data_IF_887416771687
#
_entry.id   IF_887416771687
#
_cell.length_a   1.000
_cell.length_b   1.000
_cell.length_c   1.000
_cell.angle_alpha   90.00
_cell.angle_beta   90.00
_cell.angle_gamma   90.00
#
_symmetry.space_group_name_H-M   'P 1'
#
loop_
_entity.id
_entity.type
_entity.pdbx_description
1 polymer ?
#
# COMPACT_ATOMS: atom_id res chain seq x y z
N UNK A 1 -46.72 -36.02 -32.28
CA UNK A 1 -46.78 -35.97 -30.48
C UNK A 1 -45.29 -35.15 -30.02
N UNK A 2 -44.64 -34.35 -29.50
CA UNK A 2 -43.87 -34.04 -28.66
C UNK A 2 -44.65 -34.53 -27.41
N UNK A 3 -43.59 -34.48 -26.39
CA UNK A 3 -42.56 -33.56 -25.60
C UNK A 3 -40.96 -33.97 -25.83
N UNK A 4 -40.10 -33.16 -25.44
CA UNK A 4 -39.26 -32.77 -24.89
C UNK A 4 -38.87 -33.62 -23.06
N UNK A 5 -37.86 -33.40 -22.41
CA UNK A 5 -36.75 -32.92 -22.78
C UNK A 5 -35.51 -33.14 -21.91
N UNK A 6 -34.61 -33.59 -21.92
CA UNK A 6 -33.05 -33.74 -21.05
C UNK A 6 -31.85 -33.03 -21.38
N UNK A 7 -32.08 -31.87 -20.15
CA UNK A 7 -30.73 -30.53 -20.16
C UNK A 7 -29.71 -31.11 -20.33
N UNK A 8 -28.50 -30.22 -20.73
CA UNK A 8 -27.50 -30.17 -21.15
C UNK A 8 -26.67 -29.68 -19.05
N UNK A 9 -26.18 -30.38 -19.22
CA UNK A 9 -25.73 -30.30 -18.12
C UNK A 9 -24.40 -29.11 -18.22
N UNK A 10 -24.24 -28.20 -18.30
CA UNK A 10 -23.06 -27.30 -18.46
C UNK A 10 -22.61 -27.12 -17.05
N UNK A 11 -20.81 -28.15 -16.80
CA UNK A 11 -20.23 -27.63 -15.72
C UNK A 11 -19.72 -26.15 -15.30
N UNK A 12 -20.60 -25.92 -14.51
CA UNK A 12 -20.35 -24.12 -14.39
C UNK A 12 -18.90 -24.27 -13.61
N UNK A 13 -18.22 -23.73 -14.89
CA UNK A 13 -16.50 -22.72 -14.16
C UNK A 13 -16.63 -22.04 -12.83
N UNK A 14 -16.12 -22.39 -11.56
CA UNK A 14 -16.09 -22.05 -10.59
C UNK A 14 -15.60 -20.57 -11.03
N UNK A 15 -16.09 -19.89 -11.18
CA UNK A 15 -15.60 -18.52 -10.82
C UNK A 15 -15.32 -18.54 -9.15
N UNK A 16 -13.61 -18.14 -9.07
CA UNK A 16 -13.31 -18.24 -7.63
C UNK A 16 -13.72 -16.69 -7.29
N UNK A 17 -14.50 -16.03 -6.66
CA UNK A 17 -15.43 -15.24 -5.89
C UNK A 17 -13.84 -14.71 -4.90
N UNK A 18 -12.83 -14.55 -5.30
CA UNK A 18 -11.43 -13.60 -4.67
C UNK A 18 -11.87 -12.13 -5.18
N UNK A 19 -12.02 -11.35 -6.43
CA UNK A 19 -11.84 -9.91 -6.60
C UNK A 19 -12.92 -9.04 -5.99
N UNK A 20 -13.30 -9.76 -5.09
CA UNK A 20 -14.42 -8.46 -4.28
C UNK A 20 -13.46 -7.81 -3.77
N UNK A 21 -13.19 -6.81 -3.60
CA UNK A 21 -12.51 -5.53 -2.89
C UNK A 21 -13.00 -5.63 -1.12
N UNK A 22 -12.50 -6.18 -0.63
CA UNK A 22 -12.92 -5.99 0.68
C UNK A 22 -13.84 -4.70 1.10
N UNK A 23 -14.30 -4.48 1.87
CA UNK A 23 -14.96 -3.09 1.75
C UNK A 23 -14.60 -1.79 2.27
N UNK A 24 -12.96 -2.05 2.86
CA UNK A 24 -12.67 -1.31 3.78
C UNK A 24 -11.17 -1.13 2.91
N UNK A 25 -10.93 -1.63 1.33
CA UNK A 25 -10.19 -0.90 0.44
C UNK A 25 -10.39 -0.40 -0.33
N UNK A 26 -11.76 -0.32 -0.61
CA UNK A 26 -12.06 0.53 -1.60
C UNK A 26 -12.43 2.30 -0.52
N UNK A 27 -12.05 2.27 0.55
CA UNK A 27 -12.14 3.29 1.66
C UNK A 27 -10.79 4.20 1.48
N UNK A 28 -9.89 3.40 1.87
CA UNK A 28 -8.14 3.82 1.60
C UNK A 28 -7.76 5.11 0.63
N UNK A 29 -7.75 4.43 -0.86
CA UNK A 29 -7.82 5.52 -1.39
C UNK A 29 -8.34 6.41 -1.63
N UNK A 30 -9.81 6.29 -1.26
CA UNK A 30 -10.81 7.91 -1.30
C UNK A 30 -10.20 8.87 0.21
N UNK A 31 -9.55 8.01 1.33
CA UNK A 31 -9.67 9.14 1.78
C UNK A 31 -7.88 9.51 2.29
N UNK A 32 -7.07 8.92 1.20
CA UNK A 32 -6.01 9.25 0.57
C UNK A 32 -5.97 10.57 -0.49
N UNK A 33 -6.63 10.41 -1.08
CA UNK A 33 -7.27 11.33 -2.04
C UNK A 33 -7.55 12.50 -1.66
N UNK A 34 -8.38 12.63 -0.41
CA UNK A 34 -9.46 13.55 0.08
C UNK A 34 -8.48 14.44 1.17
N UNK A 35 -7.50 13.84 1.80
CA UNK A 35 -6.82 13.87 2.92
C UNK A 35 -5.93 14.89 2.52
N UNK A 36 -5.56 16.28 3.55
CA UNK A 36 -4.91 17.22 3.77
C UNK A 36 -3.35 17.17 4.37
N UNK A 37 -3.52 16.09 5.27
CA UNK A 37 -2.53 14.92 5.76
C UNK A 37 -1.39 15.00 4.98
N UNK A 38 -0.29 14.67 5.34
CA UNK A 38 0.89 13.88 4.32
C UNK A 38 1.04 12.69 4.95
N UNK A 39 0.87 11.89 3.92
CA UNK A 39 0.34 9.99 4.79
C UNK A 39 1.43 9.48 3.46
N UNK A 40 1.88 8.75 4.22
CA UNK A 40 2.53 7.74 3.17
C UNK A 40 2.08 6.00 3.85
N UNK A 41 2.45 4.67 2.82
CA UNK A 41 2.30 3.11 4.21
C UNK A 41 2.98 2.81 2.96
N UNK A 42 3.63 1.92 3.82
CA UNK A 42 4.96 1.09 3.44
C UNK A 42 4.98 -0.58 3.39
N UNK A 43 5.07 -1.57 2.43
CA UNK A 43 5.37 -2.98 3.31
C UNK A 43 6.28 -3.26 4.37
N UNK A 44 6.52 -4.43 4.35
CA UNK A 44 7.55 -5.05 4.91
C UNK A 44 9.02 -4.81 4.68
N UNK A 45 8.98 -4.70 3.57
CA UNK A 45 10.45 -4.04 2.47
C UNK A 45 11.02 -2.84 2.37
N UNK A 46 10.35 -1.84 2.94
CA UNK A 46 10.14 -0.29 2.94
C UNK A 46 9.45 0.57 1.14
N UNK A 47 8.95 -0.49 0.70
CA UNK A 47 8.13 -0.04 -0.24
C UNK A 47 6.88 1.09 -0.65
N UNK A 48 6.98 1.71 -0.85
CA UNK A 48 5.55 2.51 -0.85
C UNK A 48 4.46 1.55 -1.47
N UNK A 49 3.34 1.43 -0.98
CA UNK A 49 2.05 0.92 -1.01
C UNK A 49 1.06 1.65 -1.24
N UNK A 50 0.98 2.52 -0.71
CA UNK A 50 0.04 3.99 -0.60
C UNK A 50 0.41 5.32 -0.24
N UNK A 51 0.08 6.52 -0.68
CA UNK A 51 0.13 7.84 -0.34
C UNK A 51 -1.23 8.98 -0.58
N UNK A 52 -0.63 9.79 -0.01
CA UNK A 52 -2.01 10.86 0.08
C UNK A 52 -1.20 11.76 -1.20
N UNK A 53 -2.39 12.67 -1.89
CA UNK A 53 -2.04 13.07 -2.66
C UNK A 53 -0.85 14.15 -2.75
N UNK A 54 -1.48 14.73 -1.30
CA UNK A 54 -0.18 15.68 -0.87
C UNK A 54 1.12 15.36 -1.09
N UNK A 55 1.63 14.26 -1.00
CA UNK A 55 2.77 13.86 -0.93
C UNK A 55 3.11 13.78 -2.02
N UNK A 56 2.91 13.70 -3.23
CA UNK A 56 3.27 13.52 -4.52
C UNK A 56 3.32 15.06 -5.28
N UNK A 57 2.46 16.00 -4.54
CA UNK A 57 2.43 17.39 -4.69
C UNK A 57 4.22 17.87 -4.10
N UNK A 58 4.36 17.69 -3.05
CA UNK A 58 5.28 17.79 -2.16
C UNK A 58 7.07 17.06 -2.79
N UNK A 59 7.28 16.18 -3.09
CA UNK A 59 8.37 15.28 -3.45
C UNK A 59 8.20 14.85 -4.99
N UNK A 60 7.28 15.38 -5.76
CA UNK A 60 6.83 15.14 -7.24
C UNK A 60 6.94 13.77 -8.17
N UNK A 61 8.49 13.53 -8.68
CA UNK A 61 8.44 12.09 -9.19
C UNK A 61 8.93 11.21 -8.38
N UNK A 62 9.66 11.38 -7.29
CA UNK A 62 10.49 10.74 -6.45
C UNK A 62 8.84 9.61 -5.83
N UNK A 63 7.75 10.13 -5.30
CA UNK A 63 6.64 8.86 -5.35
C UNK A 63 5.77 8.32 -6.15
N UNK A 64 6.74 7.22 -6.16
CA UNK A 64 5.93 6.06 -6.89
C UNK A 64 5.71 5.23 -6.05
N UNK A 65 4.37 4.15 -6.76
CA UNK A 65 4.33 3.40 -5.68
C UNK A 65 5.02 2.03 -6.24
N UNK A 66 5.92 1.58 -5.23
CA UNK A 66 6.84 0.43 -5.14
C UNK A 66 8.45 0.89 -5.17
N UNK A 67 8.24 2.24 -4.82
CA UNK A 67 9.85 3.30 -4.66
C UNK A 67 9.95 2.82 -3.04
N UNK A 68 11.51 2.65 -2.52
CA UNK A 68 12.05 2.24 -1.35
C UNK A 68 12.07 4.15 -0.47
N UNK A 69 11.44 4.03 1.04
CA UNK A 69 11.38 5.30 1.35
C UNK A 69 12.38 5.97 1.55
N UNK A 70 13.59 5.25 1.38
CA UNK A 70 15.16 6.28 1.15
C UNK A 70 15.10 7.15 -0.29
N UNK A 71 14.42 6.45 -1.33
CA UNK A 71 14.38 7.26 -2.63
C UNK A 71 13.39 8.79 -2.43
N UNK A 72 12.24 8.64 -1.61
CA UNK A 72 11.30 9.55 -1.20
C UNK A 72 12.54 9.94 0.13
N UNK A 73 12.75 9.67 1.51
CA UNK A 73 13.18 10.34 2.11
C UNK A 73 14.96 10.21 2.24
N UNK A 74 15.75 10.80 0.65
CA UNK A 74 17.15 10.49 1.55
C UNK A 74 17.84 10.81 2.53
N UNK A 75 17.36 11.19 3.85
CA UNK A 75 17.91 11.32 4.79
C UNK A 75 18.11 10.07 5.88
N UNK A 76 17.23 9.42 5.23
CA UNK A 76 17.41 8.03 5.97
C UNK A 76 18.00 6.70 5.56
N UNK A 77 19.18 7.41 4.19
CA UNK A 77 20.37 6.91 4.03
C UNK A 77 21.49 7.41 5.07
N UNK A 78 21.48 8.09 5.93
CA UNK A 78 22.16 8.29 7.28
C UNK A 78 22.45 7.14 8.03
N UNK A 79 23.68 7.00 8.47
CA UNK A 79 23.95 5.76 9.03
C UNK A 79 22.80 5.45 10.60
N UNK A 80 23.34 6.99 11.05
CA UNK A 80 22.12 7.08 12.24
C UNK A 80 21.00 6.97 12.23
N UNK A 81 19.87 7.40 11.22
CA UNK A 81 19.13 7.82 11.06
C UNK A 81 18.55 6.57 10.67
N UNK A 82 19.36 5.14 10.09
CA UNK A 82 18.56 4.23 9.06
C UNK A 82 18.93 2.96 10.45
N UNK A 83 20.17 3.03 11.24
CA UNK A 83 20.12 2.27 12.50
C UNK A 83 18.84 2.65 13.41
N UNK A 84 18.52 3.38 13.77
CA UNK A 84 17.88 4.13 14.17
C UNK A 84 16.22 3.14 13.76
N UNK A 85 16.28 3.89 12.90
CA UNK A 85 14.86 3.22 12.21
C UNK A 85 14.59 1.47 12.21
N UNK A 86 15.28 0.98 11.90
CA UNK A 86 15.53 -0.40 11.91
C UNK A 86 15.30 -0.80 12.83
N UNK A 87 16.28 -0.47 14.49
CA UNK A 87 16.25 -0.79 15.63
C UNK A 87 14.66 -0.73 16.02
N UNK A 88 13.58 0.36 15.47
CA UNK A 88 12.91 0.97 16.02
C UNK A 88 11.30 -0.14 15.26
N UNK A 89 11.69 -0.49 14.18
CA UNK A 89 11.06 -1.67 13.16
C UNK A 89 11.03 -2.72 13.57
N UNK A 90 11.94 -3.25 14.17
CA UNK A 90 11.99 -4.63 14.88
C UNK A 90 11.80 -4.83 16.37
N UNK A 91 10.84 -3.87 17.25
CA UNK A 91 10.67 -3.74 18.39
C UNK A 91 11.36 -3.09 19.14
N UNK A 92 12.23 -2.25 18.82
CA UNK A 92 12.79 -1.43 20.27
C UNK A 92 12.27 -0.01 20.11
N UNK A 93 12.37 0.64 21.54
CA UNK A 93 11.25 1.46 21.79
C UNK A 93 12.01 2.63 21.15
N UNK A 94 10.92 3.41 20.82
CA UNK A 94 10.92 4.98 20.12
C UNK A 94 11.87 5.47 20.69
N UNK A 95 12.87 6.22 19.76
CA UNK A 95 13.74 7.62 19.93
C UNK A 95 13.81 8.51 19.22
N UNK A 96 14.17 10.24 19.60
CA UNK A 96 14.30 10.91 19.22
C UNK A 96 15.89 11.24 18.57
N UNK A 97 16.00 11.69 17.39
CA UNK A 97 17.44 11.71 16.72
C UNK A 97 17.24 12.98 15.96
N UNK A 98 18.18 13.66 16.46
CA UNK A 98 18.29 15.27 15.79
C UNK A 98 19.06 15.40 14.50
N UNK A 99 18.42 15.29 13.35
CA UNK A 99 19.03 15.44 11.97
C UNK A 99 20.24 16.18 11.78
N UNK A 100 20.95 15.90 11.46
CA UNK A 100 21.77 16.80 11.00
C UNK A 100 21.90 18.15 9.59
#
# INVERSE_FOLDING_TARGET
>A
MRPEASGVGTENEGLSSSDVPRAGEALLPDLLANTTELMSFYDRDFRLTHYAASLKRIYGSAVALGAAIWEIYPSFLDASCRDEFLRVFQGGSPASIDLP
#
